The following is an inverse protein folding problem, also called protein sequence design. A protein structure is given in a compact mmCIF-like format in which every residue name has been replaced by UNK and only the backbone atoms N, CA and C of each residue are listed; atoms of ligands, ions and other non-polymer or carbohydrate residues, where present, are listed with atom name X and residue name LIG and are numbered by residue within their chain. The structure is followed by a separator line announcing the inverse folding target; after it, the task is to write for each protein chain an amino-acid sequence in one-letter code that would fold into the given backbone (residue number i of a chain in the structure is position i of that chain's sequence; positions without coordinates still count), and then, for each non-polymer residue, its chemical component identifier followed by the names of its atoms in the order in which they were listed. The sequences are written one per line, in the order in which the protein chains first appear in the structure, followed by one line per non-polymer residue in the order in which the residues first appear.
data_IF_589313861254
#
_entry.id   IF_589313861254
#
_cell.length_a   1.000
_cell.length_b   1.000
_cell.length_c   1.000
_cell.angle_alpha   90.00
_cell.angle_beta   90.00
_cell.angle_gamma   90.00
#
_symmetry.space_group_name_H-M   'P 1'
#
loop_
_entity.id
_entity.type
_entity.pdbx_description
1 polymer ?
#
# COMPACT_ATOMS: atom_id res chain seq x y z
N UNK A 1 16.38 -5.88 15.61
CA UNK A 1 16.44 -4.80 15.77
C UNK A 1 14.87 -4.77 14.70
N UNK A 2 14.18 -4.54 15.64
CA UNK A 2 12.63 -4.61 14.78
C UNK A 2 11.86 -3.13 14.93
N UNK A 3 11.31 -2.75 13.36
CA UNK A 3 10.90 -1.69 13.90
C UNK A 3 9.59 -1.40 14.58
N UNK A 4 9.77 -0.74 15.28
CA UNK A 4 8.34 -0.42 16.48
C UNK A 4 7.15 0.56 15.96
N UNK A 5 7.07 0.99 14.71
CA UNK A 5 6.23 1.69 13.95
C UNK A 5 5.42 0.96 13.38
N UNK A 6 4.02 0.91 13.76
CA UNK A 6 3.03 0.13 13.10
C UNK A 6 2.35 0.81 12.17
N UNK A 7 2.72 0.30 10.54
CA UNK A 7 1.70 1.20 9.39
C UNK A 7 0.61 0.51 9.22
N UNK A 8 -0.05 0.00 10.22
CA UNK A 8 -1.63 -0.36 10.12
C UNK A 8 -2.35 0.33 11.62
N UNK A 9 -2.83 0.75 11.85
CA UNK A 9 -3.79 0.38 13.34
C UNK A 9 -5.25 1.16 13.24
N UNK A 10 -5.97 0.68 14.49
CA UNK A 10 -7.14 1.19 14.32
C UNK A 10 -7.52 2.79 14.68
N UNK A 11 -7.84 3.52 13.37
CA UNK A 11 -8.06 5.04 14.33
C UNK A 11 -9.37 5.32 14.74
N UNK A 12 -9.15 5.81 15.83
CA UNK A 12 -10.42 6.47 16.72
C UNK A 12 -9.76 7.70 17.71
N UNK A 13 -10.55 8.31 17.95
CA UNK A 13 -10.54 9.85 18.93
C UNK A 13 -9.22 10.17 20.17
N UNK A 14 -8.57 9.12 19.97
CA UNK A 14 -7.40 8.51 20.87
C UNK A 14 -5.81 8.24 20.18
N UNK A 15 -6.07 8.37 18.90
CA UNK A 15 -5.13 8.21 18.16
C UNK A 15 -4.31 9.62 18.43
N UNK A 16 -3.36 9.82 18.69
CA UNK A 16 -2.78 11.16 18.93
C UNK A 16 -1.92 11.44 17.70
N UNK A 17 -1.26 10.18 16.63
CA UNK A 17 -0.24 10.48 15.64
C UNK A 17 -0.28 9.50 14.66
N UNK A 18 -0.06 9.44 13.55
CA UNK A 18 0.01 7.98 12.05
C UNK A 18 1.05 8.70 11.84
N UNK A 19 2.15 8.53 11.83
CA UNK A 19 3.18 8.96 11.08
C UNK A 19 3.33 7.47 9.40
N UNK A 20 2.87 8.44 8.24
CA UNK A 20 3.06 7.81 7.21
C UNK A 20 4.05 7.20 6.90
N UNK A 21 4.37 6.85 6.20
CA UNK A 21 6.45 6.72 5.91
C UNK A 21 6.95 7.56 5.30
N UNK A 22 8.10 7.68 5.41
CA UNK A 22 9.26 8.69 4.76
C UNK A 22 9.04 8.73 3.91
N UNK A 23 8.58 8.37 3.12
CA UNK A 23 8.66 7.86 1.61
C UNK A 23 7.60 8.54 0.85
N UNK A 24 6.01 8.84 0.92
CA UNK A 24 5.06 9.15 0.08
C UNK A 24 4.08 8.11 0.32
N UNK A 25 3.84 7.66 1.27
CA UNK A 25 3.51 6.04 1.39
C UNK A 25 1.33 6.48 1.17
N UNK A 26 1.02 5.88 0.74
CA UNK A 26 -0.53 6.12 0.67
C UNK A 26 -1.46 6.40 2.21
N UNK A 27 -2.21 6.74 2.29
CA UNK A 27 -2.69 6.54 3.70
C UNK A 27 -4.54 5.75 3.10
N UNK A 28 -5.19 4.51 3.41
CA UNK A 28 -5.98 4.14 3.01
C UNK A 28 -7.08 4.40 4.69
N UNK A 29 -8.00 5.04 4.29
CA UNK A 29 -9.12 4.72 5.39
C UNK A 29 -9.99 4.09 5.30
N UNK A 30 -11.05 3.16 5.95
CA UNK A 30 -11.87 2.57 5.37
C UNK A 30 -12.69 1.84 6.91
N UNK A 31 -14.03 1.22 7.04
CA UNK A 31 -14.60 0.67 7.89
C UNK A 31 -13.75 -0.88 8.00
N UNK A 32 -13.40 -1.39 9.14
CA UNK A 32 -13.01 -2.12 9.74
C UNK A 32 -14.12 -3.31 10.20
N UNK A 33 -15.13 -2.76 10.26
CA UNK A 33 -16.34 -3.88 11.28
C UNK A 33 -17.44 -4.43 9.90
N UNK A 34 -17.23 -3.69 8.66
CA UNK A 34 -17.93 -4.75 7.50
C UNK A 34 -16.95 -4.95 6.36
N UNK A 35 -15.71 -5.48 6.88
CA UNK A 35 -14.60 -6.11 6.36
C UNK A 35 -14.02 -5.49 5.32
N UNK A 36 -14.15 -4.11 5.44
CA UNK A 36 -13.93 -2.88 4.37
C UNK A 36 -14.52 -2.89 2.93
N UNK A 37 -16.32 -3.60 2.96
CA UNK A 37 -17.43 -3.39 1.96
C UNK A 37 -17.66 -2.09 1.33
N UNK A 38 -17.93 -0.93 2.16
CA UNK A 38 -18.32 0.11 2.06
C UNK A 38 -17.13 1.29 1.87
N UNK A 39 -17.62 2.66 2.20
CA UNK A 39 -17.01 3.84 2.27
C UNK A 39 -15.86 3.60 2.68
N UNK A 40 -14.36 3.89 1.49
CA UNK A 40 -13.56 4.08 1.51
C UNK A 40 -13.12 5.45 1.14
N UNK A 41 -11.59 5.43 1.13
CA UNK A 41 -10.97 6.96 1.26
C UNK A 41 -9.19 6.25 0.99
N UNK A 42 -8.32 7.25 -0.03
CA UNK A 42 -7.10 6.60 -0.52
C UNK A 42 -6.60 7.96 -0.56
N UNK A 43 -5.46 8.69 0.22
CA UNK A 43 -5.01 9.69 0.25
C UNK A 43 -3.80 9.55 -0.13
N UNK A 44 -3.06 10.10 -1.44
CA UNK A 44 -1.71 9.83 -1.88
C UNK A 44 -0.93 10.41 -2.69
N UNK A 45 0.19 10.51 -2.27
CA UNK A 45 1.24 11.90 -3.35
C UNK A 45 0.59 11.42 -4.69
N UNK A 46 1.03 12.16 -5.59
CA UNK A 46 0.59 12.41 -6.85
C UNK A 46 1.65 12.89 -8.11
N UNK A 47 3.06 14.08 -7.40
CA UNK A 47 4.15 13.58 -7.92
C UNK A 47 5.01 13.20 -6.76
N UNK A 48 6.62 13.73 -6.71
CA UNK A 48 7.47 13.69 -5.92
C UNK A 48 7.01 13.13 -5.22
N UNK A 49 6.76 11.46 -5.43
CA UNK A 49 6.24 10.70 -4.26
C UNK A 49 7.29 10.42 -3.38
N UNK A 50 8.91 9.71 -4.06
CA UNK A 50 10.51 9.59 -3.00
C UNK A 50 10.69 11.18 -1.99
N UNK A 51 10.06 12.46 -1.98
CA UNK A 51 10.49 13.54 -1.67
C UNK A 51 9.25 14.40 -0.74
N UNK A 52 7.87 13.62 -0.79
CA UNK A 52 6.68 14.16 -0.57
C UNK A 52 6.98 12.96 1.12
N UNK A 53 6.07 13.62 2.20
CA UNK A 53 5.56 13.15 3.45
C UNK A 53 4.55 13.46 3.65
N UNK A 54 3.47 12.46 4.36
CA UNK A 54 2.29 12.51 5.12
C UNK A 54 2.46 12.31 6.51
N UNK A 55 1.53 13.20 7.22
CA UNK A 55 1.27 13.30 8.62
C UNK A 55 -0.06 13.54 8.63
N UNK A 56 -0.27 12.39 10.32
CA UNK A 56 -1.86 12.63 10.67
C UNK A 56 -1.84 13.38 11.60
N UNK A 57 -2.01 14.57 12.51
CA UNK A 57 -1.84 14.74 13.64
C UNK A 57 -3.57 15.28 14.30
N UNK A 58 -3.92 14.51 14.99
CA UNK A 58 -5.21 14.42 15.12
C UNK A 58 -6.24 14.38 14.32
N UNK A 59 -6.80 15.43 14.08
CA UNK A 59 -7.76 15.08 12.68
C UNK A 59 -6.90 16.20 11.60
N UNK A 60 -5.98 16.93 11.40
CA UNK A 60 -5.27 17.70 10.76
C UNK A 60 -4.26 16.64 9.87
N UNK A 61 -4.37 16.52 8.44
CA UNK A 61 -3.78 15.94 7.34
C UNK A 61 -2.49 17.30 7.17
N UNK A 62 -1.01 16.81 7.42
CA UNK A 62 -0.17 17.54 6.80
C UNK A 62 0.40 16.40 5.63
N UNK A 63 0.63 17.91 4.97
CA UNK A 63 1.28 17.22 3.51
C UNK A 63 2.13 18.22 2.70
N UNK A 64 3.32 17.87 2.45
CA UNK A 64 4.28 18.21 1.98
C UNK A 64 6.13 18.15 1.68
N UNK A 65 6.89 18.35 1.38
CA UNK A 65 8.01 17.70 0.72
C UNK A 65 8.72 17.25 2.01
N UNK A 66 9.72 16.40 2.22
CA UNK A 66 10.41 15.70 3.68
C UNK A 66 11.32 16.48 4.18
N UNK A 67 11.26 17.10 5.55
CA UNK A 67 11.85 18.22 6.36
C UNK A 67 13.76 17.77 5.93
N UNK A 68 13.75 16.52 5.44
CA UNK A 68 15.13 16.51 5.27
C UNK A 68 15.55 17.16 3.84
N UNK A 69 14.82 17.53 2.96
CA UNK A 69 15.11 18.19 2.02
C UNK A 69 16.28 19.08 1.77
N UNK A 70 17.33 19.32 1.13
CA UNK A 70 18.25 20.67 1.56
C UNK A 70 18.00 21.60 0.87
N UNK A 71 17.66 21.45 -0.52
CA UNK A 71 16.69 22.43 -1.60
C UNK A 71 15.79 21.96 -2.43
N UNK A 72 14.65 22.60 -2.61
CA UNK A 72 13.98 22.65 -3.57
C UNK A 72 13.89 22.90 -4.63
N UNK A 73 13.90 22.81 -6.46
CA UNK A 73 14.27 23.27 -7.40
C UNK A 73 13.20 24.56 -7.50
N UNK A 74 13.35 25.48 -7.92
CA UNK A 74 12.67 26.13 -8.76
C UNK A 74 11.80 25.84 -9.59
N UNK A 75 10.34 26.21 -8.88
CA UNK A 75 9.02 25.86 -10.32
C UNK A 75 8.76 23.95 -9.57
N UNK A 76 9.49 23.40 -8.20
CA UNK A 76 8.70 22.21 -8.52
C UNK A 76 7.44 22.14 -7.48
N UNK A 77 6.44 21.43 -8.12
CA UNK A 77 4.76 20.83 -7.45
C UNK A 77 5.14 19.85 -7.15
N UNK A 78 4.00 20.35 -5.75
CA UNK A 78 3.90 18.82 -5.04
C UNK A 78 2.56 18.48 -4.77
N UNK A 79 1.65 17.52 -5.66
CA UNK A 79 0.47 17.06 -6.16
C UNK A 79 0.23 15.82 -4.90
N UNK A 80 -1.76 16.12 -4.55
CA UNK A 80 -1.70 15.21 -3.76
C UNK A 80 -3.05 14.72 -4.28
N UNK A 81 -3.29 13.22 -4.59
CA UNK A 81 -4.55 12.65 -5.07
C UNK A 81 -5.48 12.31 -3.83
N UNK A 82 -6.94 12.61 -3.73
CA UNK A 82 -7.93 11.92 -2.99
C UNK A 82 -8.56 11.06 -3.81
N UNK A 83 -9.03 10.06 -3.68
CA UNK A 83 -9.88 9.07 -4.22
C UNK A 83 -10.53 8.49 -2.84
N UNK A 84 -12.29 8.69 -3.67
CA UNK A 84 -13.11 7.55 -2.62
C UNK A 84 -13.90 6.91 -3.53
N UNK A 85 -14.60 5.46 -2.77
CA UNK A 85 -15.00 4.16 -2.98
C UNK A 85 -16.08 4.05 -2.51
N UNK A 86 -17.78 4.01 -2.35
CA UNK A 86 -18.53 3.11 -1.99
C UNK A 86 -18.15 1.96 -2.05
N UNK A 87 -17.92 1.20 -2.42
CA UNK A 87 -17.90 -0.05 -3.42
C UNK A 87 -16.74 -0.62 -2.47
N UNK A 88 -16.10 -0.46 -1.12
CA UNK A 88 -15.17 -1.47 -0.69
C UNK A 88 -13.88 -1.14 -0.90
N UNK A 89 -12.85 -1.39 -0.33
CA UNK A 89 -11.52 -1.13 -0.49
C UNK A 89 -10.64 -1.60 -1.57
N UNK A 90 -11.28 -2.85 -1.78
CA UNK A 90 -10.69 -3.85 -3.00
C UNK A 90 -10.93 -2.83 -4.35
N UNK A 91 -12.67 -2.56 -4.70
CA UNK A 91 -12.64 -1.31 -5.98
C UNK A 91 -11.69 -0.21 -5.56
N UNK A 92 -11.78 0.51 -4.33
CA UNK A 92 -11.12 1.65 -4.58
C UNK A 92 -9.66 1.30 -4.51
N UNK A 93 -8.79 0.52 -4.17
CA UNK A 93 -7.38 -0.11 -4.81
C UNK A 93 -7.54 -0.42 -6.01
N UNK A 94 -8.27 -1.12 -6.76
CA UNK A 94 -8.30 -1.34 -8.28
C UNK A 94 -8.36 0.13 -9.08
N UNK A 95 -9.57 1.26 -8.79
CA UNK A 95 -10.03 1.94 -9.36
C UNK A 95 -8.34 2.93 -9.36
N UNK A 96 -8.07 3.15 -8.36
CA UNK A 96 -7.29 4.56 -7.63
C UNK A 96 -5.57 3.44 -8.39
N UNK A 97 -5.76 2.09 -8.94
CA UNK A 97 -4.26 1.71 -9.45
C UNK A 97 -4.76 2.06 -10.79
N UNK A 98 -5.70 2.32 -11.33
CA UNK A 98 -6.16 2.35 -12.66
C UNK A 98 -5.84 3.73 -13.11
N UNK A 99 -6.22 4.85 -12.16
CA UNK A 99 -5.91 6.25 -12.17
C UNK A 99 -4.51 6.57 -12.36
N UNK A 100 -3.51 6.22 -11.56
CA UNK A 100 -2.31 6.01 -11.20
C UNK A 100 -1.51 6.04 -12.20
N UNK A 101 -2.01 4.58 -13.41
CA UNK A 101 -1.44 4.41 -14.48
C UNK A 101 -2.11 5.23 -15.53
N UNK A 102 -3.35 5.41 -15.89
CA UNK A 102 -3.46 6.61 -16.41
C UNK A 102 -2.52 7.83 -16.81
N UNK A 103 -2.66 8.56 -15.45
CA UNK A 103 -1.46 9.55 -15.11
C UNK A 103 -0.31 9.65 -15.37
N UNK A 104 -0.01 8.73 -15.48
CA UNK A 104 1.75 8.33 -15.84
C UNK A 104 1.78 7.99 -17.16
N UNK A 105 0.82 7.56 -17.83
CA UNK A 105 0.70 7.30 -19.38
C UNK A 105 1.65 5.65 -19.35
N UNK A 106 1.03 4.73 -17.64
CA UNK A 106 1.74 3.08 -17.44
C UNK A 106 1.14 2.51 -18.47
N UNK A 107 1.57 1.39 -18.81
CA UNK A 107 0.25 -0.16 -19.18
C UNK A 107 0.83 -1.26 -18.53
N UNK A 108 0.16 -2.50 -18.42
CA UNK A 108 -0.05 -3.15 -18.00
C UNK A 108 1.13 -4.20 -18.66
N UNK A 109 1.60 -3.88 -20.02
CA UNK A 109 2.10 -4.60 -20.26
C UNK A 109 3.69 -5.48 -19.92
N UNK A 110 4.37 -4.78 -18.92
CA UNK A 110 5.82 -5.46 -18.40
C UNK A 110 4.81 -6.26 -17.41
N UNK A 111 3.71 -5.88 -16.47
CA UNK A 111 3.14 -6.66 -15.72
C UNK A 111 2.63 -7.70 -15.88
N UNK A 112 1.68 -8.23 -16.74
CA UNK A 112 1.62 -9.33 -17.60
C UNK A 112 2.59 -10.05 -17.93
N UNK A 113 3.03 -10.00 -17.99
CA UNK A 113 4.36 -10.78 -18.50
C UNK A 113 5.89 -10.79 -17.69
N UNK A 114 5.14 -10.39 -16.38
CA UNK A 114 6.18 -10.99 -15.51
C UNK A 114 6.17 -11.85 -14.62
N UNK A 115 7.13 -13.25 -14.65
CA UNK A 115 6.63 -14.26 -13.74
C UNK A 115 6.48 -14.22 -12.28
N UNK A 116 7.04 -13.34 -11.74
CA UNK A 116 7.26 -13.22 -10.31
C UNK A 116 6.22 -12.44 -9.92
N UNK A 117 5.25 -11.60 -10.16
CA UNK A 117 4.01 -11.45 -9.77
C UNK A 117 2.56 -11.49 -10.65
N UNK A 118 2.77 -12.77 -11.71
CA UNK A 118 1.14 -13.50 -11.61
C UNK A 118 1.43 -14.62 -11.47
N UNK A 119 2.39 -14.54 -10.58
CA UNK A 119 1.55 -16.21 -9.57
C UNK A 119 2.12 -15.65 -7.83
N UNK A 120 1.16 -16.77 -7.47
CA UNK A 120 1.79 -16.78 -5.93
C UNK A 120 3.06 -16.92 -5.67
N UNK A 121 3.92 -16.04 -5.69
CA UNK A 121 5.35 -15.83 -4.64
C UNK A 121 5.37 -16.25 -3.05
N UNK A 122 6.45 -17.10 -3.05
CA UNK A 122 6.76 -17.71 -1.73
C UNK A 122 8.24 -17.31 -1.00
N UNK A 123 8.41 -16.35 -0.08
CA UNK A 123 10.13 -16.22 0.07
C UNK A 123 9.98 -16.77 1.60
N UNK A 124 11.44 -17.68 1.18
CA UNK A 124 11.47 -17.97 3.07
C UNK A 124 12.52 -17.70 3.27
N UNK A 125 12.18 -16.22 3.75
CA UNK A 125 13.36 -15.82 4.90
C UNK A 125 12.64 -15.81 6.09
N UNK A 126 13.51 -16.61 7.17
CA UNK A 126 13.06 -17.49 8.55
C UNK A 126 12.41 -18.16 8.84
N UNK A 127 12.89 -19.33 8.25
CA UNK A 127 12.23 -20.34 8.81
C UNK A 127 10.92 -21.42 8.86
N UNK A 128 10.98 -21.31 7.05
CA UNK A 128 9.38 -22.32 6.90
C UNK A 128 8.80 -23.17 7.95
N UNK A 129 7.62 -22.89 8.65
CA UNK A 129 7.37 -24.33 9.15
C UNK A 129 6.70 -25.40 8.56
N UNK A 130 6.71 -24.78 6.99
CA UNK A 130 6.21 -25.84 6.23
C UNK A 130 7.14 -26.27 4.85
N UNK A 131 8.58 -26.45 5.63
CA UNK A 131 9.42 -27.36 4.78
C UNK A 131 8.80 -29.12 5.13
N UNK A 132 8.13 -29.01 5.73
CA UNK A 132 7.96 -30.83 6.59
C UNK A 132 6.28 -31.03 6.50
N UNK A 133 5.71 -30.20 6.11
CA UNK A 133 4.02 -30.45 5.88
C UNK A 133 3.45 -29.66 4.63
N UNK A 134 3.73 -31.37 3.57
CA UNK A 134 2.39 -31.45 2.39
C UNK A 134 1.64 -31.55 2.91
N UNK A 135 0.48 -31.33 2.18
CA UNK A 135 -1.31 -32.36 2.29
C UNK A 135 -0.45 -33.73 1.82
N UNK A 136 -1.37 -34.79 3.03
CA UNK A 136 -1.33 -35.86 3.12
C UNK A 136 -1.22 -36.96 1.88
N UNK A 137 0.22 -37.36 1.21
CA UNK A 137 0.48 -38.11 0.71
C UNK A 137 0.53 -37.26 -1.07
N UNK A 138 0.90 -35.70 -0.70
CA UNK A 138 1.44 -35.06 -1.85
C UNK A 138 2.79 -34.88 -1.46
N UNK A 139 4.11 -34.47 -2.52
CA UNK A 139 4.87 -33.47 -2.95
C UNK A 139 4.73 -32.03 -2.81
N UNK A 140 5.89 -31.29 -2.50
CA UNK A 140 5.75 -30.07 -2.12
C UNK A 140 5.43 -29.44 -3.66
N UNK A 141 6.07 -29.62 -4.81
CA UNK A 141 5.40 -28.93 -6.28
C UNK A 141 3.78 -29.28 -6.16
N UNK A 142 3.09 -30.54 -6.12
CA UNK A 142 1.92 -30.97 -5.89
C UNK A 142 0.56 -29.73 -5.35
N UNK A 143 1.49 -30.13 -4.28
CA UNK A 143 0.99 -28.83 -2.65
C UNK A 143 0.65 -27.54 -3.31
N UNK A 144 1.77 -26.97 -3.84
CA UNK A 144 1.71 -25.35 -4.84
C UNK A 144 0.77 -25.09 -5.53
N UNK A 145 0.78 -26.41 -6.39
CA UNK A 145 -0.05 -26.06 -7.50
C UNK A 145 -2.12 -26.67 -6.71
N UNK A 146 -1.78 -27.04 -5.92
CA UNK A 146 -3.03 -27.02 -5.66
C UNK A 146 -3.93 -26.34 -4.58
N UNK A 147 -2.90 -25.30 -4.39
CA UNK A 147 -3.19 -23.90 -2.98
C UNK A 147 -3.99 -22.67 -4.14
N UNK A 148 -4.51 -23.14 -5.26
CA UNK A 148 -5.04 -22.37 -6.25
C UNK A 148 -6.50 -21.81 -6.36
#
# INVERSE_FOLDING_TARGET
MGELEKHAGLWNNQSKFLKIGMSGDPLIIFDSTEYGQNDSIIISPLSEFMSTSLSVNKHILEYGFIGSIKSIPRNSTNSLIIYYSSDGINHLMEQWGILMQKVFNRTNKYRLNDLTINYLGYYTDNGAYYYYNTEPQMNYEQTIIKIK
#
